data_IF_600148797032
#
_entry.id   IF_600148797032
#
_cell.length_a   1.000
_cell.length_b   1.000
_cell.length_c   1.000
_cell.angle_alpha   90.00
_cell.angle_beta   90.00
_cell.angle_gamma   90.00
#
_symmetry.space_group_name_H-M   'P 1'
#
loop_
_entity.id
_entity.type
_entity.pdbx_description
1 polymer ?
#
# COMPACT_ATOMS: atom_id res chain seq x y z
N UNK A 1 21.58 21.73 -63.04
CA UNK A 1 21.42 21.97 -62.96
C UNK A 1 20.86 21.45 -62.28
N UNK A 2 20.55 21.49 -61.83
CA UNK A 2 19.85 21.97 -60.46
C UNK A 2 19.76 20.93 -60.06
N UNK A 3 19.27 20.78 -60.83
CA UNK A 3 18.63 19.55 -60.16
C UNK A 3 18.91 18.86 -58.97
N UNK A 4 19.97 19.46 -58.84
CA UNK A 4 20.26 17.93 -57.87
C UNK A 4 19.91 18.54 -56.78
N UNK A 5 19.92 19.68 -56.32
CA UNK A 5 19.20 19.61 -55.02
C UNK A 5 17.89 19.24 -54.36
N UNK A 6 17.40 19.35 -55.47
CA UNK A 6 15.81 18.91 -54.58
C UNK A 6 16.15 17.46 -54.42
N UNK A 7 16.66 16.46 -54.33
CA UNK A 7 16.22 15.67 -54.00
C UNK A 7 16.19 15.93 -53.08
N UNK A 8 17.51 15.56 -52.22
CA UNK A 8 17.57 15.21 -50.88
C UNK A 8 16.27 15.66 -49.65
N UNK A 9 15.79 16.58 -50.21
CA UNK A 9 15.17 17.36 -49.43
C UNK A 9 14.13 15.86 -48.62
N UNK A 10 12.90 15.55 -49.57
CA UNK A 10 12.19 15.16 -49.21
C UNK A 10 12.86 13.38 -48.76
N UNK A 11 13.68 13.43 -49.15
CA UNK A 11 14.55 11.51 -48.00
C UNK A 11 14.53 11.48 -46.81
N UNK A 12 14.89 12.75 -45.98
CA UNK A 12 14.69 12.48 -44.75
C UNK A 12 13.23 12.29 -44.17
N UNK A 13 12.32 12.71 -44.92
CA UNK A 13 11.31 12.87 -43.92
C UNK A 13 9.80 11.45 -44.47
N UNK A 14 10.20 10.76 -45.19
CA UNK A 14 9.50 9.59 -45.05
C UNK A 14 10.01 8.63 -44.05
N UNK A 15 11.26 8.73 -44.16
CA UNK A 15 11.88 8.02 -42.86
C UNK A 15 11.24 7.92 -41.69
N UNK A 16 10.80 9.16 -41.51
CA UNK A 16 10.78 9.64 -39.73
C UNK A 16 9.00 8.78 -40.00
N UNK A 17 8.60 8.84 -40.85
CA UNK A 17 7.19 8.27 -40.67
C UNK A 17 7.52 7.14 -40.51
N UNK A 18 8.27 6.15 -41.31
CA UNK A 18 8.15 5.09 -40.94
C UNK A 18 9.03 4.53 -39.62
N UNK A 19 9.00 5.66 -39.37
CA UNK A 19 9.39 5.37 -37.63
C UNK A 19 9.19 4.19 -37.48
N UNK A 20 8.16 3.64 -36.72
CA UNK A 20 7.69 2.35 -36.11
C UNK A 20 8.52 1.62 -36.42
N UNK A 21 8.38 1.12 -37.67
CA UNK A 21 8.57 0.26 -38.17
C UNK A 21 10.79 -0.08 -38.03
N UNK A 22 11.10 1.22 -38.30
CA UNK A 22 12.84 1.58 -38.07
C UNK A 22 12.91 1.03 -36.38
N UNK A 23 11.74 1.39 -36.09
CA UNK A 23 12.27 1.52 -34.35
C UNK A 23 12.00 0.50 -34.13
N UNK A 24 11.76 -0.28 -34.34
CA UNK A 24 11.38 -1.89 -33.88
C UNK A 24 12.43 -2.16 -33.01
N UNK A 25 13.70 -2.08 -33.05
CA UNK A 25 14.63 -2.95 -32.07
C UNK A 25 14.46 -1.67 -30.71
N UNK A 26 14.02 -0.70 -31.22
CA UNK A 26 14.32 0.37 -30.13
C UNK A 26 13.05 0.32 -29.20
N UNK A 27 11.78 -0.13 -29.94
CA UNK A 27 10.70 -0.76 -29.00
C UNK A 27 10.57 -1.45 -28.27
N UNK A 28 11.16 -2.72 -28.32
CA UNK A 28 11.24 -3.94 -27.98
C UNK A 28 12.21 -4.00 -26.42
N UNK A 29 13.23 -3.18 -26.25
CA UNK A 29 13.95 -3.24 -25.07
C UNK A 29 12.47 -2.64 -24.30
N UNK A 30 12.41 -1.27 -24.79
CA UNK A 30 11.62 -0.11 -24.09
C UNK A 30 10.36 -1.12 -23.69
N UNK A 31 9.56 -1.63 -24.35
CA UNK A 31 8.47 -2.48 -23.65
C UNK A 31 8.84 -3.49 -22.61
N UNK A 32 9.89 -4.10 -22.75
CA UNK A 32 10.59 -5.17 -22.09
C UNK A 32 10.94 -4.26 -20.88
N UNK A 33 11.46 -3.47 -20.72
CA UNK A 33 12.10 -2.40 -19.65
C UNK A 33 10.50 -1.96 -18.83
N UNK A 34 9.32 -1.64 -19.55
CA UNK A 34 7.86 -1.04 -18.85
C UNK A 34 7.41 -2.46 -18.34
N UNK A 35 7.26 -3.61 -19.14
CA UNK A 35 6.93 -4.45 -18.48
C UNK A 35 7.63 -5.10 -17.22
N UNK A 36 8.89 -4.72 -17.33
CA UNK A 36 9.61 -5.43 -16.05
C UNK A 36 9.03 -4.45 -14.66
N UNK A 37 8.83 -2.71 -15.12
CA UNK A 37 8.92 -2.12 -14.30
C UNK A 37 7.50 -2.48 -13.75
N UNK A 38 6.45 -2.46 -14.51
CA UNK A 38 4.79 -3.20 -14.22
C UNK A 38 4.97 -4.38 -13.21
N UNK A 39 5.71 -4.99 -13.58
CA UNK A 39 5.93 -6.77 -12.65
C UNK A 39 6.23 -6.52 -11.51
N UNK A 40 7.09 -4.94 -11.09
CA UNK A 40 7.52 -4.95 -9.89
C UNK A 40 6.61 -3.87 -9.22
N UNK A 41 5.69 -3.13 -10.13
CA UNK A 41 4.71 -2.76 -9.25
C UNK A 41 3.37 -3.32 -8.95
N UNK A 42 3.71 -4.23 -9.56
CA UNK A 42 2.45 -5.26 -9.14
C UNK A 42 3.06 -5.94 -8.17
N UNK A 43 4.25 -6.47 -7.67
CA UNK A 43 4.82 -6.97 -6.74
C UNK A 43 4.87 -5.97 -5.43
N UNK A 44 4.98 -5.12 -5.48
CA UNK A 44 4.41 -3.64 -4.43
C UNK A 44 3.23 -4.16 -4.11
N UNK A 45 2.09 -3.66 -5.18
CA UNK A 45 0.80 -3.52 -4.93
C UNK A 45 0.45 -5.12 -3.97
N UNK A 46 0.94 -6.12 -4.73
CA UNK A 46 0.55 -7.22 -3.94
C UNK A 46 0.83 -7.11 -2.45
N UNK A 47 2.08 -6.92 -2.22
CA UNK A 47 2.66 -6.98 -1.01
C UNK A 47 1.82 -6.09 0.08
N UNK A 48 1.80 -4.47 -0.42
CA UNK A 48 1.39 -3.89 0.26
C UNK A 48 -0.49 -4.00 0.70
N UNK A 49 -0.73 -4.97 0.10
CA UNK A 49 -2.16 -5.71 0.41
C UNK A 49 -1.82 -6.36 1.23
N UNK A 50 -1.30 -7.60 1.44
CA UNK A 50 -0.60 -8.24 2.10
C UNK A 50 -0.55 -7.17 3.59
N UNK A 51 0.11 -6.64 3.74
CA UNK A 51 0.78 -5.96 4.96
C UNK A 51 -0.62 -5.45 5.42
N UNK A 52 -1.40 -4.72 4.53
CA UNK A 52 -2.36 -4.02 4.75
C UNK A 52 -3.51 -4.98 5.25
N UNK A 53 -3.63 -6.43 5.11
CA UNK A 53 -4.38 -7.18 5.32
C UNK A 53 -4.00 -7.72 6.89
N UNK A 54 -2.63 -7.78 6.81
CA UNK A 54 -2.02 -8.14 8.38
C UNK A 54 -2.54 -7.40 9.42
N UNK A 55 -2.41 -6.10 8.86
CA UNK A 55 -2.19 -4.68 9.95
C UNK A 55 -3.60 -4.67 10.03
N UNK A 56 -4.58 -4.79 9.56
CA UNK A 56 -6.06 -4.69 9.79
C UNK A 56 -6.41 -5.49 11.10
N UNK A 57 -5.88 -7.01 10.77
CA UNK A 57 -6.53 -8.45 11.52
C UNK A 57 -5.74 -7.60 12.56
N UNK A 58 -4.50 -7.03 12.96
CA UNK A 58 -3.60 -6.59 14.36
C UNK A 58 -4.66 -5.54 14.85
N UNK A 59 -5.08 -4.71 14.27
CA UNK A 59 -6.04 -3.39 14.46
C UNK A 59 -7.02 -4.04 15.38
N UNK A 60 -7.68 -5.07 14.27
CA UNK A 60 -9.10 -5.27 15.06
C UNK A 60 -8.72 -6.56 16.60
N UNK A 61 -7.79 -7.06 16.27
CA UNK A 61 -7.05 -7.83 17.55
C UNK A 61 -6.61 -7.31 18.74
N UNK A 62 -6.37 -6.03 18.46
CA UNK A 62 -6.09 -5.03 19.58
C UNK A 62 -7.16 -4.37 19.98
N UNK A 63 -8.08 -4.03 19.10
CA UNK A 63 -9.37 -3.81 19.77
C UNK A 63 -10.20 -4.42 20.60
N UNK A 64 -10.28 -5.35 20.05
CA UNK A 64 -10.54 -6.67 21.07
C UNK A 64 -9.96 -6.65 22.20
N UNK A 65 -8.52 -7.17 22.32
CA UNK A 65 -8.22 -7.05 23.69
C UNK A 65 -8.25 -5.78 24.54
N UNK A 66 -8.22 -4.78 23.82
CA UNK A 66 -8.28 -3.01 24.75
C UNK A 66 -9.76 -3.21 25.53
N UNK A 67 -10.82 -3.85 24.85
CA UNK A 67 -12.89 -4.11 25.10
C UNK A 67 -12.19 -4.93 26.52
N UNK A 68 -11.51 -6.41 26.38
CA UNK A 68 -11.74 -7.15 27.44
C UNK A 68 -11.08 -6.87 28.41
N UNK A 69 -9.97 -5.65 28.15
CA UNK A 69 -8.90 -5.44 29.54
C UNK A 69 -10.00 -4.05 30.04
N UNK A 70 -10.69 -3.64 29.50
CA UNK A 70 -11.61 -2.33 29.94
C UNK A 70 -12.45 -3.11 30.89
N UNK A 71 -12.88 -4.16 29.84
CA UNK A 71 -13.85 -4.74 31.14
C UNK A 71 -13.68 -5.10 32.25
N UNK A 72 -12.36 -6.09 32.14
CA UNK A 72 -12.06 -6.72 33.67
C UNK A 72 -11.71 -5.41 33.95
N UNK A 73 -10.64 -4.83 33.62
CA UNK A 73 -10.59 -3.74 35.13
C UNK A 73 -11.67 -2.88 35.62
N UNK A 74 -12.77 -2.73 34.88
CA UNK A 74 -14.35 -2.05 35.34
C UNK A 74 -15.04 -3.32 36.28
N UNK A 75 -14.50 -4.49 35.94
CA UNK A 75 -15.09 -5.85 37.12
C UNK A 75 -14.39 -5.29 38.39
N UNK A 76 -12.48 -5.73 37.97
CA UNK A 76 -11.93 -5.40 39.15
C UNK A 76 -12.32 -4.05 40.04
N UNK A 77 -12.30 -2.89 39.84
CA UNK A 77 -12.98 -1.67 40.14
C UNK A 77 -14.37 -1.97 41.11
N UNK A 78 -15.06 -2.58 40.63
CA UNK A 78 -16.40 -2.69 40.93
C UNK A 78 -15.75 -3.21 42.34
N UNK A 79 -15.32 -5.00 42.45
CA UNK A 79 -15.00 -5.36 43.14
C UNK A 79 -14.00 -4.77 44.78
N UNK A 80 -13.03 -3.92 44.41
CA UNK A 80 -12.29 -2.76 45.13
C UNK A 80 -13.02 -2.24 45.52
N UNK A 81 -14.32 -1.51 44.89
CA UNK A 81 -14.86 -0.70 45.68
C UNK A 81 -15.28 -1.33 46.64
N UNK A 82 -16.52 -2.38 46.53
CA UNK A 82 -17.39 -3.28 47.36
C UNK A 82 -16.58 -3.52 48.44
N UNK A 83 -15.24 -3.89 48.45
CA UNK A 83 -14.65 -4.20 49.32
C UNK A 83 -14.24 -3.22 50.54
N UNK A 84 -13.71 -1.87 50.16
CA UNK A 84 -13.75 -0.51 50.55
C UNK A 84 -15.21 -0.38 51.51
N UNK A 85 -16.37 -0.34 50.61
CA UNK A 85 -17.74 -0.67 51.04
C UNK A 85 -17.51 -1.31 52.18
N UNK A 86 -17.79 -2.35 52.24
CA UNK A 86 -17.93 -3.80 53.52
C UNK A 86 -16.49 -3.00 54.78
N UNK A 87 -15.91 -2.84 54.15
CA UNK A 87 -14.41 -2.30 55.73
C UNK A 87 -15.27 -1.40 56.16
N UNK A 88 -15.86 -0.11 55.51
CA UNK A 88 -16.01 1.08 55.91
C UNK A 88 -17.74 0.69 56.89
N UNK A 89 -18.32 -0.38 56.37
CA UNK A 89 -19.23 -0.76 57.44
C UNK A 89 -19.07 -1.51 58.51
N UNK A 90 -18.20 -2.50 58.44
CA UNK A 90 -17.28 -2.69 59.60
C UNK A 90 -16.91 -2.13 60.92
N UNK A 91 -16.24 -0.82 60.20
CA UNK A 91 -15.52 -0.06 60.86
C UNK A 91 -16.45 1.04 61.61
N UNK A 92 -17.43 1.17 61.06
CA UNK A 92 -18.64 2.03 61.86
C UNK A 92 -19.19 1.15 62.46
N UNK A 93 -19.87 0.11 62.27
CA UNK A 93 -20.40 -1.01 62.73
C UNK A 93 -19.83 -1.45 64.28
N UNK A 94 -18.29 -1.21 64.73
CA UNK A 94 -17.53 -1.20 65.41
C UNK A 94 -17.76 -0.22 66.49
#
# INVERSE_FOLDING_TARGET
>A
MPQGGTRSLPVPRPQTIIFPMSDKHGLEPELKRLERQLDELLAVVAQLREENRALRHRQDNLTSERATLLQRNEQVRTRVEAMIGRLKTLEQGA
#
